data_IF_462738952089
#
_entry.id   IF_462738952089
#
_cell.length_a   1.000
_cell.length_b   1.000
_cell.length_c   1.000
_cell.angle_alpha   90.00
_cell.angle_beta   90.00
_cell.angle_gamma   90.00
#
_symmetry.space_group_name_H-M   'P 1'
#
loop_
_entity.id
_entity.type
_entity.pdbx_description
1 polymer ?
#
# COMPACT_ATOMS: atom_id res chain seq x y z
N UNK A 1 -73.65 6.52 17.65
CA UNK A 1 -73.22 7.14 18.88
C UNK A 1 -71.99 7.16 18.90
N UNK A 2 -71.63 8.52 18.87
CA UNK A 2 -70.15 9.53 18.60
C UNK A 2 -68.88 8.20 19.22
N UNK A 3 -67.96 8.41 18.72
CA UNK A 3 -66.47 8.56 18.97
C UNK A 3 -65.19 8.45 17.80
N UNK A 4 -64.99 9.88 17.11
CA UNK A 4 -63.45 9.87 16.51
C UNK A 4 -62.83 9.76 17.78
N UNK A 5 -61.59 9.89 17.42
CA UNK A 5 -60.40 10.21 17.91
C UNK A 5 -59.24 9.15 17.07
N UNK A 6 -58.97 9.80 15.72
CA UNK A 6 -57.60 9.52 15.33
C UNK A 6 -56.60 10.49 15.84
N UNK A 7 -55.24 10.27 15.83
CA UNK A 7 -54.06 10.67 16.17
C UNK A 7 -53.19 10.08 17.33
N UNK A 8 -52.51 9.19 17.25
CA UNK A 8 -50.66 9.73 16.37
C UNK A 8 -50.02 8.87 15.67
N UNK A 9 -49.40 9.86 14.61
CA UNK A 9 -48.72 9.54 13.67
C UNK A 9 -47.19 8.79 13.50
N UNK A 10 -47.71 7.69 14.20
CA UNK A 10 -46.94 6.77 13.73
C UNK A 10 -46.61 6.10 12.50
N UNK A 11 -45.60 5.69 11.36
CA UNK A 11 -45.37 5.81 10.28
C UNK A 11 -44.86 4.13 10.57
N UNK A 12 -45.36 3.28 9.96
CA UNK A 12 -44.95 1.89 9.62
C UNK A 12 -43.93 1.75 9.86
N UNK A 13 -42.73 0.89 10.75
CA UNK A 13 -41.93 0.34 11.36
C UNK A 13 -41.43 -0.25 9.78
N UNK A 14 -40.83 0.13 8.83
CA UNK A 14 -40.00 -0.87 8.13
C UNK A 14 -39.56 -1.26 8.75
N UNK A 15 -39.42 -2.65 9.45
CA UNK A 15 -38.75 -3.93 9.44
C UNK A 15 -37.67 -3.42 8.65
N UNK A 16 -36.63 -3.15 9.20
CA UNK A 16 -35.10 -3.33 8.98
C UNK A 16 -34.89 -4.66 8.35
N UNK A 17 -34.30 -5.24 7.41
CA UNK A 17 -34.76 -6.79 7.08
C UNK A 17 -33.18 -6.85 8.19
N UNK A 18 -33.72 -7.77 8.50
CA UNK A 18 -32.29 -8.67 9.65
C UNK A 18 -31.16 -8.73 8.47
N UNK A 19 -30.33 -7.92 8.80
CA UNK A 19 -29.03 -7.65 8.11
C UNK A 19 -28.83 -9.06 7.37
N UNK A 20 -28.24 -8.85 5.63
CA UNK A 20 -28.06 -10.30 5.29
C UNK A 20 -27.01 -10.55 6.23
N UNK A 21 -26.82 -11.94 6.55
CA UNK A 21 -25.40 -12.08 7.72
C UNK A 21 -24.19 -11.54 7.28
N UNK A 22 -23.54 -10.57 7.68
CA UNK A 22 -22.30 -10.13 7.41
C UNK A 22 -21.54 -10.46 7.72
N UNK A 23 -20.61 -11.59 6.73
CA UNK A 23 -19.54 -12.48 7.12
C UNK A 23 -18.57 -12.11 8.31
N UNK A 24 -18.31 -12.03 9.21
CA UNK A 24 -18.00 -11.76 10.75
C UNK A 24 -17.38 -11.06 10.42
N UNK A 25 -16.80 -10.01 10.89
CA UNK A 25 -15.56 -9.20 10.46
C UNK A 25 -14.63 -9.55 11.14
N UNK A 26 -13.59 -10.05 10.76
CA UNK A 26 -12.49 -10.25 11.07
C UNK A 26 -12.08 -8.95 12.17
N UNK A 27 -11.67 -9.65 13.53
CA UNK A 27 -10.85 -8.17 14.09
C UNK A 27 -9.85 -7.58 13.59
N UNK A 28 -8.92 -8.26 13.02
CA UNK A 28 -7.90 -7.65 12.01
C UNK A 28 -8.10 -6.54 10.91
N UNK A 29 -9.46 -7.10 10.28
CA UNK A 29 -9.70 -6.09 9.46
C UNK A 29 -10.34 -4.38 10.37
N UNK A 30 -10.68 -4.88 11.10
CA UNK A 30 -11.41 -3.29 12.13
C UNK A 30 -9.77 -2.57 12.19
N UNK A 31 -8.64 -2.81 12.75
CA UNK A 31 -8.05 -2.28 13.31
C UNK A 31 -7.10 -1.81 11.84
N UNK A 32 -7.25 -2.78 10.95
CA UNK A 32 -6.51 -2.25 9.46
C UNK A 32 -7.12 -1.18 9.34
N UNK A 33 -8.18 -1.20 9.03
CA UNK A 33 -8.96 -0.24 8.06
C UNK A 33 -9.20 1.14 9.02
N UNK A 34 -9.09 1.17 10.52
CA UNK A 34 -8.76 2.16 11.32
C UNK A 34 -7.34 3.00 10.94
N UNK A 35 -6.41 1.73 11.10
CA UNK A 35 -5.10 2.41 10.69
C UNK A 35 -5.17 3.01 9.86
N UNK A 36 -5.77 2.71 8.52
CA UNK A 36 -5.40 3.28 7.28
C UNK A 36 -6.10 4.53 7.20
N UNK A 37 -7.59 4.66 7.43
CA UNK A 37 -7.85 5.98 7.96
C UNK A 37 -6.98 6.96 8.90
N UNK A 38 -6.43 6.57 9.60
CA UNK A 38 -5.66 7.21 10.66
C UNK A 38 -4.07 7.74 9.86
N UNK A 39 -3.47 7.03 8.70
CA UNK A 39 -2.78 7.11 7.97
C UNK A 39 -3.29 8.27 6.97
N UNK A 40 -4.47 8.30 6.33
CA UNK A 40 -4.93 9.26 5.74
C UNK A 40 -5.13 10.77 6.40
N UNK A 41 -5.34 10.56 7.37
CA UNK A 41 -5.37 11.85 8.26
C UNK A 41 -4.30 12.36 8.93
N UNK A 42 -3.23 11.74 8.37
CA UNK A 42 -1.43 12.16 8.78
C UNK A 42 -1.64 11.68 10.37
N UNK A 43 -2.09 11.37 10.88
CA UNK A 43 -2.14 10.87 12.48
C UNK A 43 -1.05 9.18 12.57
N UNK A 44 0.28 9.38 12.27
CA UNK A 44 1.06 8.15 12.10
C UNK A 44 0.97 7.28 13.44
N UNK A 45 1.08 7.89 14.30
CA UNK A 45 1.18 7.46 15.83
C UNK A 45 0.17 6.31 15.70
N UNK A 46 -0.92 6.60 16.00
CA UNK A 46 -2.28 6.07 15.89
C UNK A 46 -2.03 5.12 14.69
N UNK A 47 -1.56 5.10 13.63
CA UNK A 47 -1.82 4.12 12.14
C UNK A 47 -0.89 3.28 12.68
N UNK A 48 0.27 3.22 13.37
CA UNK A 48 1.12 2.40 13.63
C UNK A 48 0.73 1.23 14.65
N UNK A 49 0.06 2.22 15.77
CA UNK A 49 -0.61 1.48 16.79
C UNK A 49 -1.82 0.68 16.61
N UNK A 50 -2.67 0.88 15.56
CA UNK A 50 -3.43 0.21 14.87
C UNK A 50 -3.12 -0.71 14.21
N UNK A 51 -2.54 -1.05 13.25
CA UNK A 51 -1.84 -1.70 12.41
C UNK A 51 -1.03 -2.58 13.20
N UNK A 52 -0.10 -2.38 13.90
CA UNK A 52 0.35 -3.61 14.77
C UNK A 52 -1.02 -4.22 15.35
N UNK A 53 -2.00 -3.86 16.25
CA UNK A 53 -3.27 -4.37 16.60
C UNK A 53 -3.59 -5.51 15.51
N UNK A 54 -3.75 -4.84 14.15
CA UNK A 54 -3.97 -5.76 13.20
C UNK A 54 -3.03 -7.02 13.09
N UNK A 55 -1.76 -6.56 12.78
CA UNK A 55 -1.03 -7.57 12.45
C UNK A 55 -0.82 -8.62 13.89
N UNK A 56 -0.74 -8.40 15.07
CA UNK A 56 -1.09 -9.33 16.61
C UNK A 56 -2.05 -9.92 16.33
N UNK A 57 -3.28 -9.48 15.55
CA UNK A 57 -4.68 -10.45 15.58
C UNK A 57 -4.51 -11.45 14.08
N UNK A 58 -3.57 -10.97 13.10
CA UNK A 58 -3.12 -12.06 11.57
C UNK A 58 -1.82 -11.71 11.57
N UNK A 59 -1.24 -12.19 11.79
CA UNK A 59 0.83 -11.90 11.91
C UNK A 59 1.18 -12.03 9.76
N UNK A 60 0.04 -13.10 9.20
CA UNK A 60 0.04 -13.38 8.21
C UNK A 60 -0.44 -12.25 6.97
N UNK A 61 -0.62 -11.03 7.37
CA UNK A 61 -1.11 -10.60 6.03
C UNK A 61 -0.27 -9.25 5.64
N UNK A 62 -0.16 -9.82 4.56
CA UNK A 62 0.97 -8.87 3.59
C UNK A 62 0.84 -6.93 3.75
N UNK A 63 -0.63 -6.70 3.23
CA UNK A 63 -1.16 -5.88 2.97
C UNK A 63 -1.12 -4.97 4.57
N UNK A 64 -1.12 -5.74 5.71
CA UNK A 64 -1.03 -4.81 7.29
C UNK A 64 0.50 -4.74 7.25
N UNK A 65 1.46 -5.80 6.84
CA UNK A 65 2.85 -5.20 7.02
C UNK A 65 3.19 -3.91 5.98
N UNK A 66 3.26 -3.69 5.17
CA UNK A 66 2.97 -3.28 3.56
C UNK A 66 2.38 -1.56 4.60
N UNK A 67 1.13 -1.37 4.70
CA UNK A 67 0.72 -0.30 5.57
C UNK A 67 1.88 0.43 6.69
N UNK A 68 1.64 -0.85 7.58
CA UNK A 68 2.86 -0.55 8.57
C UNK A 68 4.04 -0.17 8.25
N UNK A 69 4.34 0.07 7.13
CA UNK A 69 6.19 0.14 6.39
C UNK A 69 5.81 1.44 5.93
N UNK A 70 4.54 1.70 5.36
CA UNK A 70 4.02 2.92 4.98
C UNK A 70 3.88 4.10 6.29
N UNK A 71 3.12 4.03 7.19
CA UNK A 71 2.68 4.60 8.68
C UNK A 71 4.33 5.17 9.33
N UNK A 72 5.45 3.87 9.30
CA UNK A 72 6.69 4.11 9.83
C UNK A 72 7.17 4.93 8.88
N UNK A 73 7.63 4.71 7.28
CA UNK A 73 8.22 5.54 6.50
C UNK A 73 7.44 7.09 6.73
N UNK A 74 6.69 7.17 7.22
CA UNK A 74 5.98 8.86 6.86
C UNK A 74 6.25 9.18 8.60
N UNK A 75 6.52 8.29 9.64
CA UNK A 75 6.74 8.69 10.61
C UNK A 75 8.26 9.83 11.02
N UNK A 76 9.03 8.64 9.56
CA UNK A 76 10.96 9.36 9.69
C UNK A 76 11.32 8.04 10.45
N UNK A 77 10.71 6.78 10.90
CA UNK A 77 11.51 5.64 11.20
C UNK A 77 11.74 4.73 10.14
N UNK A 78 12.87 5.31 9.13
CA UNK A 78 12.88 3.99 7.73
C UNK A 78 13.32 2.75 8.27
N UNK A 79 14.41 2.41 9.28
CA UNK A 79 14.16 1.49 9.45
C UNK A 79 13.29 0.31 10.07
N UNK A 80 12.52 0.56 10.78
CA UNK A 80 11.22 0.09 11.13
C UNK A 80 10.02 -0.31 9.40
N UNK A 81 10.40 0.84 8.73
CA UNK A 81 10.22 0.61 7.36
C UNK A 81 10.58 -0.47 6.61
N UNK A 82 11.60 -0.42 6.78
CA UNK A 82 12.41 -1.49 5.61
C UNK A 82 12.17 -3.26 6.39
N UNK A 83 11.68 -3.22 7.51
CA UNK A 83 11.62 -4.27 8.27
C UNK A 83 10.42 -4.95 8.07
N UNK A 84 9.28 -4.27 7.88
CA UNK A 84 7.90 -4.19 7.53
C UNK A 84 7.28 -4.41 5.94
N UNK A 85 7.70 -3.76 5.16
CA UNK A 85 7.81 -3.57 3.57
C UNK A 85 9.12 -5.41 3.23
N UNK A 86 10.07 -5.60 4.19
CA UNK A 86 10.92 -7.20 3.90
C UNK A 86 9.74 -7.95 3.97
N UNK A 87 8.90 -8.08 5.52
CA UNK A 87 8.26 -9.10 5.79
C UNK A 87 6.58 -9.04 4.59
N UNK A 88 6.19 -8.23 4.40
CA UNK A 88 5.38 -7.86 3.18
C UNK A 88 5.78 -8.55 1.66
N UNK A 89 7.11 -8.21 1.23
CA UNK A 89 7.59 -8.94 0.11
C UNK A 89 7.57 -10.25 0.47
N UNK A 90 8.08 -10.57 1.87
CA UNK A 90 7.61 -12.03 2.00
C UNK A 90 7.09 -13.26 1.85
N UNK A 91 5.67 -12.35 2.20
CA UNK A 91 4.14 -12.78 2.62
C UNK A 91 3.57 -12.86 1.24
N UNK A 92 4.42 -12.05 0.18
CA UNK A 92 3.46 -11.37 -1.16
C UNK A 92 4.79 -10.74 -1.66
N UNK A 93 5.60 -11.91 -2.39
CA UNK A 93 6.75 -11.79 -3.63
C UNK A 93 5.99 -11.29 -4.52
N UNK A 94 4.40 -10.17 -4.82
CA UNK A 94 4.32 -9.61 -6.71
C UNK A 94 3.66 -8.58 -5.66
N UNK A 95 3.99 -7.87 -4.15
CA UNK A 95 3.62 -6.77 -4.07
C UNK A 95 4.66 -5.52 -4.56
N UNK A 96 4.12 -4.72 -5.85
CA UNK A 96 4.93 -3.96 -6.19
C UNK A 96 5.43 -2.84 -5.64
N UNK A 97 3.93 -2.46 -5.08
CA UNK A 97 4.57 -1.20 -4.13
C UNK A 97 5.16 -1.57 -2.78
N UNK A 98 5.70 -2.67 -2.33
CA UNK A 98 6.16 -3.23 -1.19
C UNK A 98 8.14 -3.01 -2.10
N UNK A 99 7.82 -4.20 -2.92
CA UNK A 99 8.70 -3.90 -3.96
C UNK A 99 9.59 -2.80 -3.90
N UNK A 100 9.06 -1.65 -4.73
CA UNK A 100 9.32 -0.45 -5.53
C UNK A 100 9.74 0.47 -4.02
N UNK A 101 9.03 0.16 -2.55
CA UNK A 101 9.24 1.50 -1.63
C UNK A 101 10.57 0.64 -1.10
N UNK A 102 11.17 -0.78 -1.17
CA UNK A 102 12.21 -0.70 -0.28
C UNK A 102 13.62 -0.97 -1.32
N UNK A 103 13.04 -0.54 -2.82
CA UNK A 103 14.34 0.10 -3.48
C UNK A 103 14.55 1.49 -3.35
N UNK A 104 13.31 2.07 -2.99
CA UNK A 104 13.50 3.80 -2.66
C UNK A 104 14.43 3.85 -1.52
N UNK A 105 14.16 3.20 -0.18
CA UNK A 105 14.31 3.11 0.58
C UNK A 105 16.29 2.76 0.87
N UNK A 106 16.36 1.58 0.19
CA UNK A 106 17.78 1.13 0.12
C UNK A 106 18.50 2.25 -0.63
N UNK A 107 17.82 3.29 -1.74
CA UNK A 107 18.68 4.15 -2.33
C UNK A 107 19.05 5.56 -1.45
N UNK A 108 17.82 5.20 -0.46
CA UNK A 108 18.24 7.02 0.54
C UNK A 108 19.25 6.24 1.34
N UNK A 109 19.52 5.03 1.89
CA UNK A 109 20.46 4.67 2.09
C UNK A 109 21.84 4.35 1.95
N UNK A 110 21.80 5.11 0.18
CA UNK A 110 23.36 4.31 -0.37
C UNK A 110 23.81 2.96 -0.69
N UNK A 111 22.49 2.13 -0.34
CA UNK A 111 22.58 0.81 -0.79
C UNK A 111 22.43 0.47 -2.04
N UNK A 112 23.12 1.18 -2.59
CA UNK A 112 22.35 0.89 -4.53
C UNK A 112 22.47 -0.40 -5.02
N UNK A 113 22.99 -1.47 -4.83
CA UNK A 113 22.95 -3.04 -4.63
C UNK A 113 21.22 -3.43 -4.60
N UNK A 114 20.99 -3.57 -3.28
CA UNK A 114 20.05 -3.89 -3.03
C UNK A 114 18.49 -3.03 -3.39
N UNK A 115 19.29 -1.66 -3.82
CA UNK A 115 18.32 -0.66 -4.25
C UNK A 115 17.99 -1.19 -5.75
N UNK A 116 19.34 -1.72 -6.22
CA UNK A 116 18.80 -2.30 -8.17
C UNK A 116 17.66 -3.44 -7.60
N UNK A 117 18.38 -4.14 -7.25
CA UNK A 117 17.43 -5.84 -6.86
C UNK A 117 16.11 -5.95 -6.96
N UNK A 118 15.71 -4.65 -5.42
CA UNK A 118 14.12 -4.54 -5.68
C UNK A 118 13.61 -3.46 -6.90
N UNK A 119 14.13 -2.85 -7.36
CA UNK A 119 13.43 -2.46 -8.78
C UNK A 119 13.24 -3.02 -9.67
N UNK A 120 14.87 -4.12 -10.04
CA UNK A 120 14.58 -5.40 -10.80
C UNK A 120 13.23 -6.16 -10.85
N UNK A 121 13.25 -6.43 -9.79
CA UNK A 121 12.04 -7.16 -9.01
C UNK A 121 10.70 -6.34 -9.00
N UNK A 122 10.26 -5.10 -8.62
CA UNK A 122 9.33 -4.38 -8.90
C UNK A 122 9.15 -4.62 -10.42
N UNK A 123 9.96 -4.31 -11.39
CA UNK A 123 10.12 -4.28 -12.82
C UNK A 123 8.98 -5.61 -13.25
N UNK A 124 9.66 -6.54 -12.78
CA UNK A 124 8.95 -7.97 -13.31
C UNK A 124 7.53 -8.11 -12.72
N UNK A 125 7.39 -7.67 -11.89
CA UNK A 125 5.34 -7.63 -11.26
C UNK A 125 5.03 -6.61 -12.49
N UNK A 126 5.68 -5.64 -12.58
CA UNK A 126 4.87 -4.10 -13.74
C UNK A 126 6.13 -4.12 -14.52
N UNK A 127 6.11 -4.84 -15.53
CA UNK A 127 6.76 -4.26 -16.99
C UNK A 127 6.75 -2.61 -17.60
N UNK A 128 5.36 -2.33 -17.43
CA UNK A 128 5.05 -1.15 -18.00
C UNK A 128 5.10 0.16 -16.90
N UNK A 129 5.63 -0.06 -16.01
CA UNK A 129 6.19 0.74 -15.03
C UNK A 129 7.61 1.99 -15.34
N UNK A 130 7.01 2.50 -15.93
CA UNK A 130 7.92 3.46 -16.21
C UNK A 130 8.63 4.49 -14.94
N UNK A 131 7.72 4.42 -13.95
CA UNK A 131 8.78 5.01 -13.10
C UNK A 131 9.71 3.91 -12.17
N UNK A 132 9.40 2.64 -11.98
CA UNK A 132 10.29 1.64 -11.73
C UNK A 132 11.34 1.99 -12.81
N UNK A 133 11.13 1.75 -14.15
CA UNK A 133 13.12 2.41 -15.07
C UNK A 133 13.33 3.04 -14.56
N UNK A 134 12.83 3.98 -14.19
CA UNK A 134 13.42 5.76 -13.76
C UNK A 134 14.01 5.59 -12.49
N UNK A 135 13.77 4.67 -11.34
CA UNK A 135 14.55 4.42 -10.19
C UNK A 135 15.71 3.26 -10.62
N UNK A 136 15.30 2.59 -11.36
CA UNK A 136 16.79 1.77 -11.24
C UNK A 136 17.52 2.12 -12.24
N UNK A 137 17.27 3.45 -13.20
CA UNK A 137 18.13 3.96 -13.71
C UNK A 137 18.80 4.59 -13.45
N UNK A 138 18.08 5.62 -12.16
CA UNK A 138 18.91 6.32 -10.88
C UNK A 138 19.61 5.48 -9.96
N UNK A 139 19.45 4.36 -9.43
CA UNK A 139 20.20 3.91 -8.85
C UNK A 139 21.51 3.07 -9.48
N UNK A 140 21.40 3.02 -10.64
CA UNK A 140 22.79 2.88 -11.66
C UNK A 140 23.68 3.74 -11.56
N UNK A 141 22.80 4.46 -12.04
CA UNK A 141 24.19 5.88 -12.15
C UNK A 141 24.25 6.63 -10.92
N UNK A 142 24.17 6.55 -9.69
CA UNK A 142 24.68 6.72 -8.45
C UNK A 142 25.49 5.68 -8.17
N UNK A 143 25.91 4.44 -8.31
CA UNK A 143 26.62 3.36 -8.57
C UNK A 143 27.75 3.24 -9.86
N UNK A 144 27.70 4.36 -10.56
CA UNK A 144 28.18 4.62 -11.66
C UNK A 144 28.25 3.59 -12.64
N UNK A 145 27.58 3.11 -13.06
CA UNK A 145 27.00 1.98 -13.62
C UNK A 145 25.92 2.94 -14.79
N UNK A 146 26.90 3.78 -16.25
CA UNK A 146 26.14 4.45 -16.75
C UNK A 146 25.60 4.19 -17.78
N UNK A 147 26.08 2.94 -18.27
CA UNK A 147 25.62 1.98 -19.35
C UNK A 147 24.21 1.53 -19.28
N UNK A 148 23.96 0.95 -18.13
CA UNK A 148 22.57 0.56 -17.38
C UNK A 148 21.52 1.02 -16.88
N UNK A 149 22.31 2.36 -16.64
CA UNK A 149 21.31 3.47 -16.47
C UNK A 149 20.72 3.83 -17.70
N UNK A 150 21.66 4.44 -18.71
CA UNK A 150 20.82 4.85 -19.96
C UNK A 150 20.00 3.76 -20.56
N UNK A 151 20.08 1.98 -20.50
CA UNK A 151 19.14 1.24 -21.12
C UNK A 151 17.79 1.12 -20.29
N UNK A 152 18.11 1.81 -18.67
CA UNK A 152 17.27 1.72 -18.03
C UNK A 152 16.30 3.25 -17.99
N UNK A 153 16.63 3.95 -18.52
CA UNK A 153 15.93 4.89 -18.56
C UNK A 153 15.38 5.52 -20.22
N UNK A 154 15.76 4.90 -21.30
CA UNK A 154 15.50 4.49 -22.87
C UNK A 154 14.06 3.63 -22.19
N UNK A 155 14.14 2.61 -21.55
CA UNK A 155 12.78 1.88 -21.75
C UNK A 155 11.72 3.15 -20.77
N UNK A 156 12.46 3.66 -19.51
CA UNK A 156 10.80 4.01 -19.07
C UNK A 156 10.72 5.31 -20.11
N UNK A 157 11.32 5.74 -21.57
CA UNK A 157 10.78 6.54 -22.51
C UNK A 157 10.03 6.02 -23.17
N UNK A 158 10.34 4.95 -23.38
CA UNK A 158 9.63 4.12 -24.32
C UNK A 158 8.09 3.87 -23.55
N UNK A 159 8.42 3.52 -22.50
CA UNK A 159 6.33 3.52 -21.50
C UNK A 159 5.81 4.68 -22.07
N UNK A 160 6.47 5.62 -21.43
CA UNK A 160 5.51 6.59 -21.54
C UNK A 160 5.24 7.04 -22.77
N UNK A 161 6.08 6.86 -23.85
CA UNK A 161 5.70 6.88 -25.14
C UNK A 161 4.39 6.38 -25.80
N UNK A 162 4.34 5.28 -25.50
CA UNK A 162 3.23 4.03 -25.59
C UNK A 162 2.07 4.98 -24.66
N UNK A 163 1.68 4.82 -23.46
CA UNK A 163 0.87 5.32 -22.59
C UNK A 163 0.99 6.76 -23.37
N UNK A 164 1.58 7.51 -23.59
CA UNK A 164 0.92 8.91 -25.31
C UNK A 164 -0.09 8.14 -25.30
N UNK A 165 0.42 7.44 -26.31
CA UNK A 165 -0.14 7.32 -27.81
C UNK A 165 -1.69 5.64 -27.41
N UNK A 166 -1.67 5.86 -26.14
CA UNK A 166 -2.82 4.66 -25.78
C UNK A 166 -2.56 3.01 -26.24
N UNK A 167 -1.21 2.85 -26.47
CA UNK A 167 -1.07 1.43 -26.53
C UNK A 167 -0.40 0.58 -25.41
N UNK A 168 -0.75 0.95 -24.13
CA UNK A 168 -0.46 0.53 -23.01
C UNK A 168 -2.00 0.70 -22.12
#
# INVERSE_FOLDING_TARGET
>A
MFSLVKRDGELPRKEIPQSRALKPYKPADYYYRRGLLALYTRNYSKSIALLKDALHIDPHFPMGHYYLGVAYFLSGDRSSAISEYKKAVELDPTNYSALFNLGMLYHIEGKYDEAIEFYRRAIKVSPDSAEAYIKLGTAYASKGMNDEAVEAYKEAIKIKILEELGEL
#
